data_IF_200302249825
#
_entry.id   IF_200302249825
#
_cell.length_a   1.000
_cell.length_b   1.000
_cell.length_c   1.000
_cell.angle_alpha   90.00
_cell.angle_beta   90.00
_cell.angle_gamma   90.00
#
_symmetry.space_group_name_H-M   'P 1'
#
loop_
_entity.id
_entity.type
_entity.pdbx_description
1 polymer ?
#
# COMPACT_ATOMS: atom_id res chain seq x y z
N UNK A 1 16.49 -18.30 -19.77
CA UNK A 1 15.83 -16.61 -19.27
C UNK A 1 16.05 -16.73 -17.74
N UNK A 2 16.25 -15.47 -17.50
CA UNK A 2 16.96 -15.05 -16.01
C UNK A 2 15.68 -15.36 -14.66
N UNK A 3 16.27 -16.11 -13.66
CA UNK A 3 15.30 -16.67 -12.53
C UNK A 3 15.01 -15.94 -11.69
N UNK A 4 13.53 -15.57 -11.05
CA UNK A 4 13.18 -14.59 -9.74
C UNK A 4 12.56 -15.25 -8.67
N UNK A 5 12.87 -15.50 -7.75
CA UNK A 5 12.29 -16.12 -6.68
C UNK A 5 11.36 -14.95 -6.11
N UNK A 6 9.92 -14.84 -5.56
CA UNK A 6 9.38 -13.66 -4.50
C UNK A 6 9.11 -14.27 -3.61
N UNK A 7 9.43 -13.72 -2.26
CA UNK A 7 8.36 -14.09 -0.89
C UNK A 7 8.14 -12.98 -0.51
N UNK A 8 6.80 -13.02 -0.53
CA UNK A 8 5.68 -12.52 0.26
C UNK A 8 4.67 -13.20 1.32
N UNK A 9 4.29 -12.04 1.90
CA UNK A 9 3.17 -12.97 2.85
C UNK A 9 1.80 -12.46 2.69
N UNK A 10 1.53 -12.26 1.19
CA UNK A 10 0.17 -12.12 0.96
C UNK A 10 0.55 -12.27 -0.94
N UNK A 11 -0.52 -12.64 -1.67
CA UNK A 11 -0.10 -12.52 -3.24
C UNK A 11 -2.04 -12.88 -3.42
N UNK A 12 -2.55 -12.55 -4.55
CA UNK A 12 -3.48 -13.08 -4.94
C UNK A 12 -4.48 -14.48 -4.83
N UNK A 13 -5.28 -14.98 -4.46
CA UNK A 13 -6.44 -14.25 -4.99
C UNK A 13 -6.96 -13.23 -3.34
N UNK A 14 -5.95 -13.61 -2.46
CA UNK A 14 -6.12 -12.48 -1.34
C UNK A 14 -6.07 -10.85 -1.88
N UNK A 15 -7.40 -9.85 -1.52
CA UNK A 15 -7.08 -8.56 -1.93
C UNK A 15 -6.41 -7.88 -1.31
N UNK A 16 -6.15 -6.70 -1.68
CA UNK A 16 -5.98 -5.47 -0.97
C UNK A 16 -4.59 -5.07 -1.63
N UNK A 17 -3.60 -3.92 -1.21
CA UNK A 17 -2.37 -3.37 -1.32
C UNK A 17 -1.18 -4.23 -1.49
N UNK A 18 -1.32 -5.00 -0.07
CA UNK A 18 0.33 -6.32 -0.04
C UNK A 18 0.14 -6.98 -0.87
N UNK A 19 -0.86 -7.60 -1.50
CA UNK A 19 -1.00 -8.55 -2.49
C UNK A 19 -1.16 -8.06 -3.85
N UNK A 20 -1.65 -6.85 -4.19
CA UNK A 20 -1.69 -6.54 -5.65
C UNK A 20 -0.58 -5.95 -6.26
N UNK A 21 0.76 -5.04 -4.95
CA UNK A 21 2.19 -4.68 -5.01
C UNK A 21 2.96 -5.90 -5.70
N UNK A 22 2.44 -6.97 -5.10
CA UNK A 22 3.59 -8.40 -5.23
C UNK A 22 2.98 -9.05 -6.90
N UNK A 23 2.02 -8.91 -7.26
CA UNK A 23 1.53 -9.40 -8.41
C UNK A 23 1.86 -8.48 -9.50
N UNK A 24 1.54 -7.16 -9.42
CA UNK A 24 2.07 -6.15 -10.18
C UNK A 24 3.44 -6.80 -10.39
N UNK A 25 4.69 -6.78 -9.26
CA UNK A 25 5.78 -6.91 -9.45
C UNK A 25 6.31 -8.05 -10.29
N UNK A 26 5.52 -9.19 -10.07
CA UNK A 26 5.58 -10.45 -10.68
C UNK A 26 5.74 -10.39 -12.00
N UNK A 27 4.37 -9.54 -12.41
CA UNK A 27 3.69 -9.62 -13.63
C UNK A 27 4.64 -8.70 -14.91
N UNK A 28 5.01 -7.36 -13.96
CA UNK A 28 6.27 -6.52 -14.92
C UNK A 28 7.59 -7.25 -14.88
N UNK A 29 8.20 -8.38 -13.96
CA UNK A 29 9.16 -8.93 -14.03
C UNK A 29 8.98 -9.94 -15.33
N UNK A 30 7.89 -10.63 -15.23
CA UNK A 30 7.73 -11.41 -16.48
C UNK A 30 7.57 -11.04 -17.88
N UNK A 31 6.75 -10.04 -17.46
CA UNK A 31 6.84 -9.19 -19.06
C UNK A 31 8.10 -8.87 -19.30
N UNK A 32 9.15 -8.53 -18.84
CA UNK A 32 10.71 -8.49 -19.25
C UNK A 32 11.13 -9.89 -19.28
N UNK A 33 10.91 -10.46 -19.68
CA UNK A 33 11.36 -11.58 -19.68
C UNK A 33 11.96 -12.81 -18.76
N UNK A 34 11.70 -12.43 -17.60
CA UNK A 34 11.93 -13.04 -16.29
C UNK A 34 10.62 -14.33 -16.38
N UNK A 35 11.51 -15.58 -15.55
CA UNK A 35 10.70 -16.57 -15.07
C UNK A 35 10.78 -16.43 -13.50
N UNK A 36 9.73 -15.81 -13.43
CA UNK A 36 9.53 -15.50 -11.94
C UNK A 36 7.99 -16.88 -11.24
N UNK A 37 8.96 -17.00 -9.89
CA UNK A 37 8.13 -17.48 -9.09
C UNK A 37 7.65 -16.79 -7.82
N UNK A 38 6.64 -17.34 -7.26
CA UNK A 38 5.86 -16.78 -5.89
C UNK A 38 6.06 -17.83 -4.82
N UNK A 39 6.50 -17.25 -3.47
CA UNK A 39 6.47 -18.03 -2.26
C UNK A 39 5.45 -17.50 -1.36
N UNK A 40 4.47 -17.78 -0.90
CA UNK A 40 3.54 -17.25 0.23
C UNK A 40 2.67 -18.17 0.82
N UNK A 41 1.86 -17.52 2.11
CA UNK A 41 1.14 -18.35 2.90
C UNK A 41 -0.17 -19.28 1.92
N UNK A 42 -0.76 -20.34 1.83
CA UNK A 42 -2.14 -20.15 1.59
C UNK A 42 -2.84 -19.11 2.34
N UNK A 43 -4.22 -18.61 0.98
CA UNK A 43 -4.55 -17.46 1.43
C UNK A 43 -5.58 -17.45 2.54
N UNK A 44 -5.54 -16.38 3.14
CA UNK A 44 -6.46 -16.34 4.33
C UNK A 44 -7.20 -15.04 4.45
N UNK A 45 -6.42 -14.05 4.07
CA UNK A 45 -6.89 -12.42 4.41
C UNK A 45 -8.17 -12.15 3.34
N UNK A 46 -8.88 -11.31 3.12
CA UNK A 46 -8.96 -10.34 4.99
C UNK A 46 -9.70 -11.32 6.04
N UNK A 47 -10.64 -12.12 5.66
CA UNK A 47 -10.78 -12.89 6.42
C UNK A 47 -10.29 -13.82 7.62
N UNK A 48 -9.25 -14.06 7.67
CA UNK A 48 -8.70 -14.48 9.09
C UNK A 48 -8.77 -16.43 9.04
N UNK A 49 -9.28 -16.71 7.57
CA UNK A 49 -9.81 -18.14 7.66
C UNK A 49 -8.90 -18.15 6.14
N UNK A 50 -8.40 -19.66 5.84
CA UNK A 50 -8.55 -20.59 4.66
C UNK A 50 -9.77 -19.70 3.79
N UNK A 51 -9.29 -19.43 2.28
CA UNK A 51 -10.04 -19.55 1.53
C UNK A 51 -10.76 -21.19 1.20
N UNK A 52 -12.05 -21.29 0.20
CA UNK A 52 -12.68 -22.88 0.40
C UNK A 52 -11.50 -23.65 -0.29
N UNK A 53 -10.88 -22.93 -0.91
CA UNK A 53 -10.56 -23.88 -2.09
C UNK A 53 -8.81 -24.58 -1.66
N UNK A 54 -8.52 -23.93 -0.64
CA UNK A 54 -7.46 -24.18 -0.08
C UNK A 54 -7.23 -24.79 1.75
N UNK A 55 -8.59 -25.10 2.15
CA UNK A 55 -9.09 -26.14 3.23
C UNK A 55 -8.72 -27.46 3.08
N UNK A 56 -7.95 -27.82 4.16
CA UNK A 56 -7.75 -29.08 4.39
C UNK A 56 -6.08 -29.37 3.92
N UNK A 57 -5.46 -28.42 2.69
CA UNK A 57 -4.25 -28.64 2.16
C UNK A 57 -3.01 -28.01 2.99
N UNK A 58 -2.09 -28.66 2.90
CA UNK A 58 -0.15 -28.16 3.69
C UNK A 58 0.64 -27.25 2.34
N UNK A 59 -0.02 -28.09 1.19
CA UNK A 59 0.96 -26.66 0.68
C UNK A 59 0.05 -26.97 -0.91
N UNK A 60 0.25 -25.80 -2.04
CA UNK A 60 -0.35 -25.64 -3.12
C UNK A 60 0.63 -25.17 -3.82
N UNK A 61 0.60 -25.75 -5.28
CA UNK A 61 1.63 -25.12 -6.41
C UNK A 61 0.59 -24.99 -7.64
N UNK A 62 0.46 -23.50 -8.04
CA UNK A 62 -0.41 -23.18 -9.32
C UNK A 62 0.00 -22.32 -9.90
N UNK A 63 -0.77 -22.27 -10.93
CA UNK A 63 -0.50 -20.90 -12.18
C UNK A 63 -1.02 -20.17 -12.38
N UNK A 64 -0.53 -18.95 -11.74
CA UNK A 64 -1.32 -17.87 -11.93
C UNK A 64 -0.81 -16.75 -13.03
N UNK A 65 -1.44 -16.18 -13.80
CA UNK A 65 -0.92 -15.27 -14.95
C UNK A 65 0.49 -15.60 -15.33
N UNK A 66 1.11 -16.90 -15.77
CA UNK A 66 1.61 -17.62 -16.21
C UNK A 66 3.36 -17.39 -14.80
N UNK A 67 2.61 -16.86 -14.06
CA UNK A 67 3.61 -17.12 -12.39
C UNK A 67 3.44 -17.88 -11.77
N UNK A 68 4.15 -18.96 -11.45
CA UNK A 68 4.15 -20.15 -10.51
C UNK A 68 4.39 -19.72 -8.97
N UNK A 69 3.69 -19.96 -8.35
CA UNK A 69 3.38 -19.84 -6.62
C UNK A 69 2.96 -21.04 -6.07
N UNK A 70 4.02 -21.44 -5.42
CA UNK A 70 3.78 -21.94 -3.89
C UNK A 70 3.12 -21.35 -3.24
N UNK A 71 2.18 -22.01 -2.62
CA UNK A 71 2.03 -21.68 -1.44
C UNK A 71 1.97 -22.86 -0.14
N UNK A 72 2.59 -22.24 1.20
CA UNK A 72 2.69 -23.33 2.21
C UNK A 72 1.29 -22.77 3.02
N UNK A 73 1.64 -24.07 4.25
CA UNK A 73 0.27 -23.54 5.72
C UNK A 73 0.65 -22.68 6.27
N UNK A 74 0.00 -21.98 6.91
CA UNK A 74 -0.24 -21.15 7.67
C UNK A 74 -1.47 -21.39 8.86
N UNK A 75 -1.21 -20.85 10.04
CA UNK A 75 -2.13 -20.85 11.14
C UNK A 75 -2.89 -19.80 10.76
N UNK A 76 -4.17 -19.04 9.92
CA UNK A 76 -4.79 -18.61 9.28
C UNK A 76 -5.50 -17.33 10.68
N UNK A 77 -5.06 -16.11 10.80
CA UNK A 77 -5.94 -15.36 11.74
C UNK A 77 -5.39 -13.90 11.29
N UNK A 78 -7.10 -13.24 11.75
CA UNK A 78 -6.87 -11.34 11.58
C UNK A 78 -7.17 -11.12 12.83
N UNK A 79 -7.06 -11.82 13.87
CA UNK A 79 -7.76 -11.53 15.14
C UNK A 79 -6.65 -10.11 15.60
N UNK A 80 -7.23 -9.29 16.45
CA UNK A 80 -6.93 -8.39 17.57
C UNK A 80 -5.87 -8.86 18.63
N UNK A 81 -5.61 -9.95 18.44
CA UNK A 81 -5.17 -10.70 20.01
C UNK A 81 -3.68 -10.97 18.95
N UNK A 82 -2.46 -10.64 19.78
CA UNK A 82 -1.35 -10.16 19.66
C UNK A 82 -0.44 -11.82 19.36
N UNK A 83 -0.83 -12.66 20.30
CA UNK A 83 -0.20 -14.01 20.39
C UNK A 83 -0.80 -14.35 18.71
N UNK A 84 -2.13 -14.60 18.53
CA UNK A 84 -2.48 -15.19 17.68
C UNK A 84 -1.80 -14.73 16.18
N UNK A 85 -1.59 -13.64 16.10
CA UNK A 85 -1.18 -12.69 14.97
C UNK A 85 0.34 -13.38 14.80
N UNK A 86 1.14 -13.17 15.77
CA UNK A 86 2.60 -13.87 16.06
C UNK A 86 2.73 -15.47 15.69
N UNK A 87 1.78 -16.21 15.96
CA UNK A 87 1.60 -17.56 15.97
C UNK A 87 1.16 -17.78 13.98
N UNK A 88 0.47 -17.15 13.49
CA UNK A 88 -0.15 -17.03 12.28
C UNK A 88 1.55 -16.66 11.94
N UNK A 89 2.21 -15.95 11.44
CA UNK A 89 3.56 -15.38 10.67
C UNK A 89 4.48 -16.67 11.14
N UNK A 90 4.58 -16.85 12.40
CA UNK A 90 5.86 -18.32 12.98
C UNK A 90 5.45 -19.47 12.20
N UNK A 91 3.82 -19.38 11.85
CA UNK A 91 3.87 -21.15 11.08
C UNK A 91 4.30 -21.05 9.95
N UNK A 92 4.01 -19.82 9.31
CA UNK A 92 3.93 -19.84 7.72
C UNK A 92 5.81 -19.79 7.62
N UNK A 93 6.24 -18.96 8.35
CA UNK A 93 7.81 -18.69 8.42
C UNK A 93 8.41 -20.23 8.71
N UNK A 94 8.16 -20.62 9.62
CA UNK A 94 8.84 -22.19 10.17
C UNK A 94 8.43 -23.14 8.68
N UNK A 95 7.22 -22.64 8.14
CA UNK A 95 7.16 -23.84 6.84
C UNK A 95 8.19 -23.12 5.79
N UNK A 96 8.25 -22.16 5.54
CA UNK A 96 9.03 -21.36 4.78
C UNK A 96 10.55 -21.68 5.22
N UNK A 97 10.96 -21.76 6.35
CA UNK A 97 12.44 -21.92 6.52
C UNK A 97 12.60 -23.16 5.96
N UNK A 98 12.03 -24.48 6.02
CA UNK A 98 12.26 -25.75 5.32
C UNK A 98 12.42 -26.16 4.14
N UNK A 99 11.53 -25.08 3.84
CA UNK A 99 11.11 -24.69 2.03
C UNK A 99 12.85 -24.30 1.38
N UNK A 100 13.19 -23.45 2.06
CA UNK A 100 14.22 -22.56 2.05
C UNK A 100 15.39 -23.44 2.00
N UNK A 101 15.32 -24.12 2.62
CA UNK A 101 16.62 -24.74 3.59
C UNK A 101 16.84 -26.13 2.45
N UNK A 102 16.02 -27.02 2.47
CA UNK A 102 16.39 -28.08 1.64
C UNK A 102 15.71 -28.11 0.23
N UNK A 103 14.96 -27.25 -0.29
CA UNK A 103 14.26 -27.03 -1.72
C UNK A 103 15.38 -25.98 -2.65
N UNK A 104 15.58 -26.78 -4.27
CA UNK A 104 16.49 -25.38 -4.88
C UNK A 104 15.10 -24.35 -5.00
N UNK A 105 16.43 -23.27 -5.22
CA UNK A 105 15.38 -21.83 -5.52
C UNK A 105 16.40 -20.83 -6.11
N UNK A 106 15.91 -20.25 -6.90
CA UNK A 106 16.82 -19.46 -7.63
C UNK A 106 18.10 -18.62 -6.83
N UNK A 107 18.90 -18.03 -8.09
CA UNK A 107 19.81 -17.04 -7.28
C UNK A 107 19.99 -15.69 -6.66
N UNK A 108 18.60 -15.28 -7.75
CA UNK A 108 18.27 -13.69 -6.99
C UNK A 108 16.54 -13.77 -6.38
N UNK A 109 16.81 -13.63 -5.38
CA UNK A 109 15.90 -13.52 -4.12
C UNK A 109 14.73 -12.24 -3.68
N UNK A 110 14.15 -11.98 -4.33
CA UNK A 110 12.59 -10.68 -3.67
C UNK A 110 12.31 -11.38 -2.34
N UNK A 111 12.80 -10.40 -1.02
CA UNK A 111 11.76 -10.66 0.03
C UNK A 111 11.01 -9.66 0.50
N UNK A 112 9.96 -9.26 0.25
CA UNK A 112 9.20 -8.76 1.07
C UNK A 112 9.49 -8.42 2.45
N UNK A 113 9.09 -6.94 2.91
CA UNK A 113 9.00 -6.66 4.17
C UNK A 113 8.41 -5.66 4.21
N UNK A 114 7.53 -5.48 5.73
CA UNK A 114 7.12 -6.00 6.51
C UNK A 114 6.32 -7.70 5.52
N UNK A 115 6.33 -8.96 6.30
CA UNK A 115 6.37 -8.43 7.84
C UNK A 115 8.13 -8.78 8.38
N UNK A 116 8.42 -8.08 9.43
CA UNK A 116 9.51 -8.34 9.66
C UNK A 116 10.21 -9.78 10.08
N UNK A 117 9.70 -10.73 10.82
CA UNK A 117 9.92 -11.97 11.14
C UNK A 117 9.94 -12.73 10.01
N UNK A 118 9.04 -13.04 9.12
CA UNK A 118 9.18 -13.34 8.07
C UNK A 118 10.38 -13.25 7.32
N UNK A 119 10.22 -11.72 6.61
CA UNK A 119 11.75 -11.41 5.91
C UNK A 119 12.81 -11.60 7.02
N UNK A 120 13.14 -11.54 7.99
CA UNK A 120 14.51 -12.24 9.09
C UNK A 120 14.68 -13.72 8.75
N UNK A 121 13.50 -14.39 8.92
CA UNK A 121 13.66 -16.00 8.43
C UNK A 121 14.46 -16.05 6.91
N UNK A 122 13.86 -15.43 6.05
CA UNK A 122 13.86 -15.70 4.80
C UNK A 122 15.01 -14.99 4.37
N UNK A 123 15.46 -13.75 4.88
CA UNK A 123 16.97 -13.44 5.15
C UNK A 123 17.96 -14.05 5.16
N UNK A 124 17.78 -14.75 6.96
CA UNK A 124 18.82 -15.68 7.51
C UNK A 124 18.86 -16.85 6.38
N UNK A 125 18.16 -17.72 5.96
CA UNK A 125 18.28 -19.07 5.27
C UNK A 125 19.07 -18.52 4.09
N UNK A 126 18.58 -17.43 3.82
CA UNK A 126 19.12 -17.39 1.85
C UNK A 126 20.58 -16.43 2.04
N UNK A 127 21.04 -16.06 2.84
CA UNK A 127 22.30 -15.82 3.54
C UNK A 127 22.90 -16.76 3.71
N UNK A 128 22.88 -17.75 4.23
CA UNK A 128 23.34 -18.69 4.67
C UNK A 128 23.48 -20.17 3.20
N UNK A 129 23.02 -19.48 2.20
CA UNK A 129 22.72 -19.90 1.43
C UNK A 129 23.52 -19.66 -0.31
N UNK A 130 23.90 -18.57 0.33
CA UNK A 130 24.62 -17.05 -0.26
C UNK A 130 24.36 -16.84 -1.84
N UNK A 131 22.68 -16.32 -1.48
CA UNK A 131 21.56 -15.90 -2.53
C UNK A 131 21.93 -14.55 -2.83
N UNK A 132 21.55 -13.71 -3.40
CA UNK A 132 21.61 -12.82 -3.68
C UNK A 132 19.91 -12.17 -3.60
N UNK A 133 20.09 -11.11 -2.32
CA UNK A 133 18.71 -11.06 -1.74
C UNK A 133 18.75 -9.27 -2.09
N UNK A 134 16.91 -9.01 -2.62
CA UNK A 134 16.67 -8.13 -2.89
C UNK A 134 15.50 -7.67 -1.51
N UNK A 135 16.02 -6.82 -0.87
CA UNK A 135 14.78 -6.51 0.32
C UNK A 135 14.21 -5.74 -0.48
N UNK A 136 12.58 -5.86 -0.24
CA UNK A 136 11.37 -5.01 -0.91
C UNK A 136 11.43 -4.51 0.49
N UNK A 137 11.56 -3.03 1.11
CA UNK A 137 11.29 -2.47 2.11
C UNK A 137 9.84 -1.86 1.98
N UNK A 138 8.56 -1.88 2.34
CA UNK A 138 7.23 -0.84 2.06
C UNK A 138 6.80 0.32 3.38
N UNK A 139 7.76 -0.46 4.24
CA UNK A 139 7.43 0.20 5.54
C UNK A 139 8.59 0.34 6.59
N UNK A 140 8.79 0.85 7.63
CA UNK A 140 10.06 1.09 8.27
C UNK A 140 9.35 0.14 9.65
N UNK A 141 9.71 -1.06 9.56
CA UNK A 141 9.20 -1.77 11.15
C UNK A 141 10.91 -1.81 11.94
N UNK A 142 10.68 -1.75 13.32
CA UNK A 142 9.68 -1.40 13.94
C UNK A 142 9.18 -0.21 14.03
N UNK A 143 9.63 1.05 13.49
CA UNK A 143 9.68 2.54 13.92
C UNK A 143 8.27 2.95 13.53
N UNK A 144 7.71 2.28 12.49
CA UNK A 144 6.01 2.73 12.15
C UNK A 144 5.21 2.46 13.36
N UNK A 145 5.71 1.25 13.91
CA UNK A 145 4.95 0.38 14.79
C UNK A 145 4.60 1.30 16.37
N UNK A 146 5.97 2.04 16.65
CA UNK A 146 6.41 3.05 17.24
C UNK A 146 5.26 3.99 17.31
N UNK A 147 5.65 5.11 16.00
CA UNK A 147 5.14 6.21 16.05
C UNK A 147 3.45 6.12 16.08
N UNK A 148 2.87 4.82 15.96
CA UNK A 148 1.81 4.44 15.71
C UNK A 148 0.76 3.93 17.23
N UNK A 149 1.83 3.93 18.12
CA UNK A 149 1.57 3.04 19.68
C UNK A 149 1.21 1.87 19.78
N UNK A 150 1.06 1.00 18.32
CA UNK A 150 0.98 -0.42 18.43
C UNK A 150 2.42 -1.10 18.62
N UNK A 151 3.61 -0.43 19.05
CA UNK A 151 4.55 -1.24 19.85
C UNK A 151 5.51 0.04 20.92
N UNK A 152 5.46 -0.83 22.32
CA UNK A 152 6.18 0.11 23.18
C UNK A 152 7.46 0.42 22.96
N UNK A 153 8.06 2.25 22.80
CA UNK A 153 9.08 2.52 22.86
C UNK A 153 10.16 1.73 24.08
N UNK A 154 11.60 1.64 23.32
CA UNK A 154 12.74 0.94 24.47
C UNK A 154 12.11 -1.03 25.08
N UNK A 155 10.67 -1.04 24.59
CA UNK A 155 10.32 -2.44 25.02
C UNK A 155 11.39 -3.57 25.24
N UNK A 156 11.33 -4.86 25.17
CA UNK A 156 12.35 -6.07 24.81
C UNK A 156 11.29 -6.31 23.49
N UNK A 157 10.52 -6.64 23.24
CA UNK A 157 9.81 -6.35 21.37
C UNK A 157 10.04 -5.85 20.92
N UNK A 158 10.48 -4.48 21.57
CA UNK A 158 11.24 -3.49 20.30
C UNK A 158 12.66 -3.50 20.06
N UNK A 159 13.53 -3.70 20.92
CA UNK A 159 14.91 -4.21 20.99
C UNK A 159 14.76 -5.58 20.05
N UNK A 160 13.95 -6.61 20.70
CA UNK A 160 14.32 -7.97 19.26
C UNK A 160 13.62 -6.97 17.60
N UNK A 161 12.67 -6.48 18.06
CA UNK A 161 12.44 -6.33 16.07
C UNK A 161 13.48 -4.98 15.65
N UNK A 162 14.10 -4.48 16.49
CA UNK A 162 15.32 -3.60 16.03
C UNK A 162 16.59 -4.19 15.48
N UNK A 163 16.97 -5.05 16.11
CA UNK A 163 17.49 -6.39 15.88
C UNK A 163 17.45 -7.05 14.19
N UNK A 164 15.92 -7.61 14.40
CA UNK A 164 15.62 -8.35 13.00
C UNK A 164 16.01 -7.45 11.90
N UNK A 165 15.41 -6.11 11.95
CA UNK A 165 15.61 -4.83 11.08
C UNK A 165 17.18 -4.62 10.76
N UNK A 166 17.78 -4.67 11.93
CA UNK A 166 19.60 -4.18 11.35
C UNK A 166 19.85 -5.49 10.98
N UNK A 167 19.50 -6.78 10.92
CA UNK A 167 20.21 -7.75 10.52
C UNK A 167 19.38 -8.27 9.01
N UNK A 168 18.18 -7.47 8.45
CA UNK A 168 17.71 -8.13 7.35
C UNK A 168 18.51 -6.43 6.42
N UNK A 169 18.56 -5.73 6.88
CA UNK A 169 19.61 -4.60 6.23
C UNK A 169 20.79 -5.03 5.78
N UNK A 170 21.51 -5.25 6.98
CA UNK A 170 22.69 -5.59 6.59
C UNK A 170 23.17 -7.34 5.49
N UNK A 171 22.12 -8.08 6.10
CA UNK A 171 22.30 -9.36 4.75
C UNK A 171 21.75 -8.84 3.62
N UNK A 172 20.78 -8.13 3.52
CA UNK A 172 20.10 -8.12 2.12
C UNK A 172 21.44 -7.25 1.44
N UNK A 173 21.82 -7.75 -0.25
CA UNK A 173 22.64 -7.61 -1.36
C UNK A 173 22.13 -6.11 -1.45
N UNK A 174 21.16 -5.88 -1.55
CA UNK A 174 20.25 -4.15 -2.05
C UNK A 174 18.98 -4.81 -1.71
N UNK A 175 18.39 -3.21 -1.35
CA UNK A 175 17.10 -2.68 -1.12
C UNK A 175 16.43 -2.09 -1.90
N UNK A 176 15.51 -2.42 -1.69
CA UNK A 176 14.16 -1.78 -2.68
C UNK A 176 13.64 -0.85 -1.26
N UNK A 177 13.32 0.20 -1.68
CA UNK A 177 12.43 1.11 -0.74
C UNK A 177 11.20 1.81 -1.50
N UNK A 178 10.12 2.36 -0.72
CA UNK A 178 9.07 2.68 -1.65
C UNK A 178 9.30 4.19 -1.03
N UNK A 179 10.20 4.53 -0.84
CA UNK A 179 9.96 5.94 -0.19
C UNK A 179 11.33 6.73 -0.18
N UNK A 180 11.87 7.98 -0.89
CA UNK A 180 13.30 8.04 -0.36
C UNK A 180 13.41 8.34 1.43
N UNK A 181 11.93 8.43 1.99
CA UNK A 181 12.63 8.64 3.80
C UNK A 181 13.02 7.18 3.92
N UNK A 182 12.68 5.49 3.55
CA UNK A 182 13.44 4.74 3.82
C UNK A 182 14.69 4.53 3.27
N UNK A 183 14.90 4.93 2.10
CA UNK A 183 15.93 5.21 1.44
C UNK A 183 17.49 5.80 2.55
N UNK A 184 16.79 6.68 3.00
CA UNK A 184 17.39 7.48 4.17
C UNK A 184 17.53 6.99 5.62
N UNK A 185 16.64 6.56 5.99
CA UNK A 185 16.39 5.64 7.04
C UNK A 185 17.64 4.58 7.09
N UNK A 186 17.84 3.88 6.10
CA UNK A 186 18.16 2.87 5.57
C UNK A 186 19.74 3.01 5.76
N UNK A 187 20.16 4.34 5.07
CA UNK A 187 21.52 5.02 5.22
C UNK A 187 22.13 5.33 6.12
N UNK A 188 21.04 5.95 7.31
CA UNK A 188 21.64 6.41 8.72
C UNK A 188 21.93 5.20 9.46
N UNK A 189 21.56 4.04 9.19
CA UNK A 189 22.05 2.64 9.68
C UNK A 189 23.16 2.42 9.21
N UNK A 190 22.93 2.03 7.40
CA UNK A 190 24.31 1.71 6.73
C UNK A 190 24.21 2.43 5.93
N UNK A 191 25.43 3.54 5.70
CA UNK A 191 25.60 4.07 4.75
C UNK A 191 26.22 3.95 3.25
N UNK A 192 26.54 2.75 3.62
CA UNK A 192 27.08 2.23 1.96
C UNK A 192 26.39 0.99 1.33
N UNK A 193 25.18 0.83 1.74
CA UNK A 193 23.80 -0.46 1.54
C UNK A 193 23.88 0.06 -0.23
N UNK A 194 23.71 -0.21 -1.05
CA UNK A 194 22.95 0.15 -2.25
C UNK A 194 21.69 -0.07 -2.05
N UNK A 195 20.79 1.04 -2.12
CA UNK A 195 19.43 1.24 -1.99
C UNK A 195 19.37 1.55 -3.34
N UNK A 196 17.64 1.59 -3.72
CA UNK A 196 16.39 1.66 -4.90
C UNK A 196 15.56 2.37 -4.47
N UNK A 197 14.84 3.21 -5.26
CA UNK A 197 14.18 3.47 -5.09
C UNK A 197 12.69 3.02 -6.31
N UNK A 198 11.56 2.10 -5.17
CA UNK A 198 10.55 1.17 -6.17
C UNK A 198 9.34 1.55 -5.19
N UNK A 199 8.63 2.74 -6.26
CA UNK A 199 7.28 3.37 -5.80
C UNK A 199 6.16 2.01 -6.35
N UNK A 200 5.19 2.25 -5.25
CA UNK A 200 3.97 1.16 -5.97
C UNK A 200 3.22 1.86 -7.00
N UNK A 201 3.52 2.19 -7.70
CA UNK A 201 2.73 2.70 -9.00
C UNK A 201 1.92 1.77 -9.71
N UNK A 202 0.61 2.12 -10.02
CA UNK A 202 -0.48 1.53 -10.06
C UNK A 202 -0.02 1.01 -11.89
N UNK A 203 -0.44 -0.42 -12.29
CA UNK A 203 0.18 -0.47 -14.11
C UNK A 203 -0.89 0.84 -14.88
N UNK A 204 -0.32 1.41 -15.61
CA UNK A 204 -1.20 1.99 -16.63
C UNK A 204 -1.98 1.59 -17.22
N UNK A 205 -1.95 0.40 -17.49
CA UNK A 205 -3.44 -0.16 -18.44
C UNK A 205 -4.86 -0.06 -17.99
N UNK A 206 -4.52 1.29 -16.94
CA UNK A 206 -5.84 1.74 -16.60
C UNK A 206 -6.55 2.77 -18.03
N UNK A 207 -7.66 1.96 -18.43
CA UNK A 207 -7.92 2.89 -19.49
C UNK A 207 -8.59 4.39 -19.09
N UNK A 208 -8.00 5.14 -19.75
CA UNK A 208 -8.59 7.15 -19.98
C UNK A 208 -9.79 6.69 -19.32
N UNK A 209 -10.58 6.49 -17.98
CA UNK A 209 -11.78 7.29 -17.09
C UNK A 209 -12.38 8.32 -18.12
N UNK A 210 -13.49 8.42 -18.96
CA UNK A 210 -14.05 9.54 -19.46
C UNK A 210 -14.72 9.71 -17.85
N UNK A 211 -14.41 11.11 -17.10
CA UNK A 211 -14.59 11.33 -15.91
C UNK A 211 -15.54 12.41 -16.50
N UNK A 212 -16.78 12.34 -15.90
CA UNK A 212 -18.06 13.29 -16.17
C UNK A 212 -18.01 14.52 -15.24
N UNK A 213 -18.30 15.43 -15.40
CA UNK A 213 -18.31 17.09 -14.37
C UNK A 213 -19.77 17.48 -14.86
N UNK A 214 -20.45 17.70 -13.98
CA UNK A 214 -21.97 18.08 -13.67
C UNK A 214 -21.73 19.46 -13.25
N UNK A 215 -21.86 20.53 -13.82
CA UNK A 215 -21.99 22.13 -13.59
C UNK A 215 -22.81 22.25 -12.14
N UNK A 216 -24.00 21.43 -12.34
CA UNK A 216 -24.98 21.98 -11.30
C UNK A 216 -25.17 21.23 -9.74
N UNK A 217 -24.14 20.59 -9.91
CA UNK A 217 -23.80 19.43 -8.77
C UNK A 217 -22.83 19.76 -7.82
N UNK A 218 -22.98 19.49 -6.80
CA UNK A 218 -21.84 19.67 -5.19
C UNK A 218 -20.70 19.23 -5.60
N UNK A 219 -19.34 19.29 -5.36
CA UNK A 219 -17.88 19.16 -5.57
C UNK A 219 -18.11 17.99 -4.68
N UNK A 220 -18.12 16.78 -5.04
CA UNK A 220 -18.18 15.24 -5.05
C UNK A 220 -16.86 15.17 -4.54
N UNK A 221 -16.15 14.43 -3.39
CA UNK A 221 -15.05 14.23 -2.46
C UNK A 221 -15.35 12.91 -2.27
N UNK A 222 -14.14 12.30 -3.05
CA UNK A 222 -14.51 10.69 -2.40
C UNK A 222 -13.29 10.06 -1.78
N UNK A 223 -13.17 9.36 -0.42
CA UNK A 223 -12.49 8.44 -0.22
C UNK A 223 -12.62 7.33 -0.52
N UNK A 224 -11.72 6.46 -1.14
CA UNK A 224 -11.90 4.94 -1.35
C UNK A 224 -10.65 4.05 -0.96
N UNK A 225 -10.91 3.40 0.65
CA UNK A 225 -10.09 2.47 0.40
C UNK A 225 -9.88 1.88 2.23
N UNK A 226 -9.37 1.05 2.59
CA UNK A 226 -9.73 0.99 4.14
C UNK A 226 -9.99 1.89 5.40
N UNK A 227 -10.86 1.51 6.15
CA UNK A 227 -11.02 2.39 7.16
C UNK A 227 -10.35 1.90 8.49
N UNK A 228 -9.00 2.36 8.41
CA UNK A 228 -8.25 1.16 9.68
C UNK A 228 -7.72 2.82 10.39
N UNK A 229 -6.96 2.80 11.33
CA UNK A 229 -6.86 3.64 12.56
C UNK A 229 -5.81 4.70 12.02
N UNK A 230 -4.76 4.45 11.01
CA UNK A 230 -3.71 5.28 10.59
C UNK A 230 -4.09 5.95 8.83
N UNK A 231 -5.84 5.37 8.74
CA UNK A 231 -5.99 6.34 7.46
C UNK A 231 -6.93 7.57 8.05
N UNK A 232 -6.85 7.59 9.29
CA UNK A 232 -8.61 8.30 10.40
C UNK A 232 -9.37 8.41 9.44
N UNK A 233 -9.80 7.84 8.52
CA UNK A 233 -11.44 8.31 8.00
C UNK A 233 -12.32 8.97 9.29
N UNK A 234 -12.90 8.11 10.48
CA UNK A 234 -13.41 8.50 11.62
C UNK A 234 -13.58 9.84 11.76
N UNK A 235 -11.90 9.99 12.47
CA UNK A 235 -12.02 11.32 12.87
C UNK A 235 -11.82 12.46 12.17
N UNK A 236 -11.73 11.95 10.31
CA UNK A 236 -12.09 13.48 9.03
C UNK A 236 -13.17 13.49 9.36
N UNK A 237 -14.27 12.52 9.21
CA UNK A 237 -15.87 12.73 9.51
C UNK A 237 -16.39 13.59 10.65
N UNK A 238 -15.75 13.10 11.71
CA UNK A 238 -15.61 13.97 12.88
C UNK A 238 -15.60 15.44 12.87
N UNK A 239 -14.47 15.74 11.90
CA UNK A 239 -13.61 16.85 12.79
C UNK A 239 -14.16 17.65 11.25
N UNK A 240 -14.25 17.49 9.81
CA UNK A 240 -14.35 17.81 8.88
C UNK A 240 -15.88 18.72 9.05
N UNK A 241 -15.76 20.17 8.50
CA UNK A 241 -17.03 21.60 8.58
C UNK A 241 -17.62 21.71 6.91
N UNK A 242 -18.43 21.12 6.74
CA UNK A 242 -19.23 21.03 5.26
C UNK A 242 -20.28 21.94 5.49
N UNK A 243 -20.22 22.62 6.37
CA UNK A 243 -21.94 23.64 6.37
C UNK A 243 -21.28 24.69 5.73
N UNK A 244 -22.87 24.88 5.07
CA UNK A 244 -22.52 26.30 4.02
C UNK A 244 -21.73 25.83 3.07
N UNK A 245 -21.17 24.85 2.36
CA UNK A 245 -19.88 24.88 1.35
C UNK A 245 -21.17 23.68 0.48
N UNK A 246 -20.58 23.91 -0.84
CA UNK A 246 -21.41 22.97 -1.44
C UNK A 246 -20.27 22.14 -2.41
N UNK A 247 -20.32 20.93 -1.15
CA UNK A 247 -19.73 19.98 -1.28
C UNK A 247 -20.16 18.56 -0.51
N UNK A 248 -19.82 17.37 -1.02
CA UNK A 248 -20.43 15.99 -0.52
C UNK A 248 -19.14 15.28 -0.33
N UNK A 249 -18.67 14.49 1.13
CA UNK A 249 -18.05 13.73 1.16
C UNK A 249 -18.57 12.05 0.57
N UNK A 250 -18.06 11.32 -0.14
CA UNK A 250 -18.36 10.02 0.29
C UNK A 250 -17.60 9.46 0.07
N UNK A 251 -17.88 7.78 0.70
CA UNK A 251 -16.52 6.85 1.43
C UNK A 251 -17.49 5.74 1.05
N UNK A 252 -16.19 4.98 0.49
CA UNK A 252 -16.01 3.85 0.17
C UNK A 252 -15.18 2.65 0.10
N UNK A 253 -15.27 1.51 1.30
CA UNK A 253 -14.21 0.60 2.03
C UNK A 253 -15.38 -0.28 3.09
N UNK A 254 -14.54 -0.53 3.87
CA UNK A 254 -14.36 -1.29 5.18
C UNK A 254 -13.20 -1.43 5.96
N UNK A 255 -13.21 -1.21 7.20
CA UNK A 255 -12.42 -1.60 8.37
C UNK A 255 -12.80 -1.87 9.82
N UNK A 256 -11.79 -1.30 11.15
CA UNK A 256 -11.99 -1.56 11.98
C UNK A 256 -12.84 -0.53 12.48
N UNK A 257 -12.81 1.00 12.23
CA UNK A 257 -13.78 2.09 12.20
C UNK A 257 -15.14 1.99 11.34
N UNK A 258 -15.60 0.95 10.38
CA UNK A 258 -16.39 1.42 9.85
C UNK A 258 -17.82 1.51 10.49
N UNK A 259 -18.28 0.57 11.48
CA UNK A 259 -19.21 0.82 12.55
C UNK A 259 -19.52 1.80 13.04
N UNK A 260 -18.52 2.91 13.61
CA UNK A 260 -18.39 4.09 14.00
C UNK A 260 -18.79 5.04 13.12
N UNK A 261 -17.91 5.00 12.01
CA UNK A 261 -18.31 5.68 10.59
C UNK A 261 -19.87 5.59 10.44
N UNK A 262 -20.90 4.65 10.33
CA UNK A 262 -22.01 4.59 10.27
C UNK A 262 -22.77 5.15 11.04
N UNK A 263 -22.41 5.19 12.49
CA UNK A 263 -23.20 5.40 13.61
C UNK A 263 -23.47 6.95 13.08
N UNK A 264 -21.65 6.95 13.38
CA UNK A 264 -21.44 9.02 12.85
C UNK A 264 -22.46 9.46 12.11
N UNK A 265 -22.44 9.11 10.53
CA UNK A 265 -23.17 9.73 9.62
C UNK A 265 -24.72 9.41 9.89
N UNK A 266 -25.67 8.21 10.82
CA UNK A 266 -26.46 8.45 10.98
C UNK A 266 -27.08 9.23 11.74
N UNK A 267 -26.34 10.42 13.23
CA UNK A 267 -26.08 10.73 13.73
C UNK A 267 -26.52 12.19 13.02
N UNK A 268 -25.60 12.55 11.76
CA UNK A 268 -25.94 13.84 11.63
C UNK A 268 -26.98 14.53 10.75
N UNK A 269 -27.02 15.43 10.52
CA UNK A 269 -28.36 16.23 9.95
C UNK A 269 -28.17 16.83 8.55
N UNK A 270 -27.24 17.49 8.65
CA UNK A 270 -26.45 18.10 6.99
C UNK A 270 -26.49 16.97 6.04
N UNK A 271 -26.24 15.43 6.43
CA UNK A 271 -26.52 14.74 5.00
C UNK A 271 -25.20 14.82 4.11
N UNK A 272 -23.96 15.57 4.68
CA UNK A 272 -23.00 15.70 3.38
C UNK A 272 -21.97 14.48 2.99
N UNK A 273 -22.23 13.72 4.34
CA UNK A 273 -21.40 12.62 4.02
C UNK A 273 -22.26 11.07 4.09
N UNK A 274 -21.75 10.44 3.09
CA UNK A 274 -22.58 9.17 2.37
C UNK A 274 -21.46 8.22 2.25
N UNK A 275 -22.17 7.22 2.85
CA UNK A 275 -21.42 5.84 2.89
C UNK A 275 -22.10 4.73 2.33
N UNK A 276 -20.81 3.98 1.00
CA UNK A 276 -21.45 3.39 0.30
C UNK A 276 -20.89 2.15 0.57
N UNK A 277 -20.35 1.60 1.36
CA UNK A 277 -19.64 0.21 1.65
C UNK A 277 -18.66 -0.19 1.09
N UNK A 278 -18.06 -1.63 1.02
CA UNK A 278 -17.49 -2.02 0.26
C UNK A 278 -17.62 -2.48 -1.26
N UNK A 279 -16.94 -1.79 -2.34
CA UNK A 279 -17.29 -1.95 -3.67
C UNK A 279 -16.17 -3.18 -4.54
N UNK A 280 -16.61 -3.50 -5.25
CA UNK A 280 -15.54 -4.50 -6.40
C UNK A 280 -14.93 -3.20 -7.08
N UNK A 281 -13.87 -3.50 -7.84
CA UNK A 281 -12.62 -2.11 -8.44
C UNK A 281 -13.33 -1.91 -9.56
N UNK A 282 -14.55 -2.71 -10.25
CA UNK A 282 -14.81 -2.29 -11.56
C UNK A 282 -16.11 -1.39 -11.50
N UNK A 283 -16.93 -1.94 -10.22
CA UNK A 283 -18.11 -1.12 -9.65
C UNK A 283 -17.95 -0.10 -9.15
N UNK A 284 -16.63 0.19 -8.34
CA UNK A 284 -16.05 1.42 -7.94
C UNK A 284 -15.38 2.31 -9.22
N UNK A 285 -15.00 1.97 -10.14
CA UNK A 285 -13.97 2.75 -11.19
C UNK A 285 -15.85 3.13 -11.94
N UNK A 286 -16.29 2.47 -12.19
CA UNK A 286 -17.63 3.04 -12.86
C UNK A 286 -18.58 4.48 -12.28
N UNK A 287 -18.75 4.49 -10.71
CA UNK A 287 -19.10 5.38 -10.35
C UNK A 287 -18.14 6.39 -9.77
N UNK A 288 -17.04 6.16 -9.61
CA UNK A 288 -16.11 7.45 -9.43
C UNK A 288 -15.85 7.91 -10.87
N UNK A 289 -16.30 7.93 -11.94
CA UNK A 289 -16.37 8.94 -12.88
C UNK A 289 -16.43 10.00 -12.61
N UNK A 290 -17.95 10.30 -12.00
CA UNK A 290 -18.92 11.46 -12.03
C UNK A 290 -18.52 11.95 -10.75
N UNK A 291 -17.52 11.90 -9.91
CA UNK A 291 -16.71 12.47 -8.92
C UNK A 291 -15.40 13.61 -9.50
N UNK A 292 -15.09 14.45 -8.51
CA UNK A 292 -14.68 15.61 -8.31
C UNK A 292 -13.03 15.33 -8.04
N UNK A 293 -12.68 14.94 -6.82
CA UNK A 293 -11.80 15.16 -6.09
C UNK A 293 -11.22 13.76 -5.22
N UNK A 294 -10.29 13.36 -5.20
CA UNK A 294 -9.67 12.54 -3.73
C UNK A 294 -9.25 12.70 -2.89
N UNK A 295 -9.81 12.45 -1.58
CA UNK A 295 -9.26 12.91 -0.15
C UNK A 295 -8.77 11.40 0.27
N UNK A 296 -7.07 12.11 0.61
CA UNK A 296 -6.19 10.88 0.78
C UNK A 296 -5.53 11.12 2.38
N UNK A 297 -6.50 10.91 3.64
CA UNK A 297 -5.99 11.29 4.68
C UNK A 297 -5.09 10.56 5.49
N UNK A 298 -4.16 10.95 6.40
CA UNK A 298 -3.80 10.04 7.60
C UNK A 298 -3.92 10.55 8.53
N UNK A 299 -3.54 9.86 9.56
CA UNK A 299 -4.23 10.37 11.67
C UNK A 299 -3.12 11.05 11.57
N UNK A 300 -1.85 10.72 11.33
CA UNK A 300 -0.50 11.46 11.75
C UNK A 300 0.28 11.23 10.72
N UNK A 301 1.47 12.01 10.93
CA UNK A 301 2.74 11.29 9.32
C UNK A 301 3.55 10.35 10.31
N UNK A 302 3.56 9.45 9.41
CA UNK A 302 3.90 8.31 9.17
C UNK A 302 5.66 7.85 8.68
N UNK A 303 6.75 8.45 9.23
CA UNK A 303 7.71 8.26 8.56
C UNK A 303 7.96 6.87 7.90
N UNK A 304 8.58 7.33 6.57
CA UNK A 304 8.70 6.35 5.49
C UNK A 304 7.66 5.96 4.69
N UNK A 305 6.37 6.01 4.88
CA UNK A 305 5.48 5.68 4.22
C UNK A 305 4.88 6.55 3.30
N UNK A 306 4.41 6.47 2.27
CA UNK A 306 3.78 6.94 1.07
C UNK A 306 2.84 6.03 0.50
N UNK A 307 1.55 6.86 0.72
CA UNK A 307 -0.27 6.57 0.15
C UNK A 307 -0.09 6.01 -1.21
N UNK A 308 -0.04 4.72 -1.60
CA UNK A 308 -0.47 4.03 -3.07
C UNK A 308 -1.54 4.74 -3.69
N UNK A 309 -2.70 5.48 -2.88
CA UNK A 309 -3.99 6.17 -3.34
C UNK A 309 -3.72 7.54 -4.43
N UNK A 310 -2.52 8.13 -4.00
CA UNK A 310 -2.01 9.35 -4.54
C UNK A 310 -1.70 8.77 -6.38
N UNK A 311 -0.54 8.01 -6.18
CA UNK A 311 -0.62 7.07 -7.50
C UNK A 311 -1.56 6.68 -8.20
N UNK A 312 -2.56 5.97 -7.15
CA UNK A 312 -3.49 5.16 -8.11
C UNK A 312 -4.63 6.31 -8.65
N UNK A 313 -5.19 6.97 -7.57
CA UNK A 313 -6.05 8.38 -8.49
C UNK A 313 -6.01 9.01 -9.18
N UNK A 314 -4.56 9.94 -8.91
CA UNK A 314 -3.68 10.33 -9.65
C UNK A 314 -3.84 9.86 -11.20
N UNK A 315 -3.03 8.56 -11.62
CA UNK A 315 -2.83 7.76 -12.85
C UNK A 315 -4.18 7.85 -13.50
N UNK A 316 -5.93 7.81 -12.78
CA UNK A 316 -7.85 7.84 -13.17
C UNK A 316 -7.83 9.49 -13.56
N UNK A 317 -6.31 10.22 -13.48
CA UNK A 317 -7.11 11.71 -13.53
C UNK A 317 -7.49 12.56 -12.57
N UNK A 318 -7.83 12.10 -11.46
CA UNK A 318 -8.11 12.66 -9.90
C UNK A 318 -7.50 13.96 -9.57
N UNK A 319 -7.78 14.87 -9.35
CA UNK A 319 -6.96 15.93 -8.15
C UNK A 319 -7.05 14.93 -6.85
N UNK A 320 -6.00 15.24 -6.20
CA UNK A 320 -5.62 14.68 -4.88
C UNK A 320 -5.68 16.08 -3.69
N UNK A 321 -6.92 15.91 -2.81
CA UNK A 321 -6.77 16.40 -1.29
C UNK A 321 -5.74 15.78 -0.21
N UNK A 322 -4.32 15.66 -0.49
CA UNK A 322 -3.74 15.63 0.49
C UNK A 322 -3.51 15.71 1.94
N UNK A 323 -3.96 15.06 2.75
CA UNK A 323 -3.91 15.15 4.68
C UNK A 323 -2.69 14.16 5.17
N UNK A 324 -1.90 14.23 4.99
CA UNK A 324 -1.00 13.08 5.56
C UNK A 324 0.38 13.42 5.77
N UNK A 325 1.09 14.58 5.43
CA UNK A 325 2.29 14.83 5.65
C UNK A 325 3.45 14.20 5.24
N UNK A 326 4.73 14.44 5.29
CA UNK A 326 5.78 13.69 4.63
C UNK A 326 5.78 13.87 3.22
N UNK A 327 6.60 12.35 2.39
CA UNK A 327 6.80 12.74 1.08
C UNK A 327 5.60 12.39 0.29
N UNK A 328 4.54 11.81 0.38
CA UNK A 328 3.09 12.20 0.44
C UNK A 328 2.68 13.83 -0.08
N UNK A 329 3.40 14.76 0.74
CA UNK A 329 3.05 16.16 0.60
C UNK A 329 4.12 16.79 -0.47
N UNK A 330 5.31 16.14 -0.64
CA UNK A 330 6.23 16.68 -1.27
C UNK A 330 5.71 16.22 -2.69
N UNK A 331 5.12 14.99 -2.79
CA UNK A 331 4.74 14.41 -4.34
C UNK A 331 3.90 15.21 -4.96
N UNK A 332 2.94 15.54 -3.98
CA UNK A 332 1.57 15.70 -4.36
C UNK A 332 1.77 17.80 -4.54
N UNK A 333 2.48 18.14 -3.74
CA UNK A 333 2.83 19.79 -4.47
C UNK A 333 3.41 19.32 -5.68
N UNK A 334 4.95 18.63 -5.80
CA UNK A 334 5.88 18.78 -6.93
C UNK A 334 5.43 18.20 -7.90
N UNK A 335 4.10 17.80 -8.40
CA UNK A 335 3.48 17.29 -9.14
C UNK A 335 2.10 18.13 -9.83
N UNK A 336 2.14 18.68 -8.73
CA UNK A 336 0.85 19.77 -9.09
C UNK A 336 -0.52 19.00 -8.74
N UNK A 337 -0.51 17.81 -7.88
CA UNK A 337 -1.63 16.60 -7.99
C UNK A 337 -3.07 17.53 -7.47
N UNK A 338 -2.84 18.72 -6.75
CA UNK A 338 -4.15 19.33 -5.89
C UNK A 338 -3.86 20.24 -4.87
N UNK A 339 -4.46 19.52 -3.84
CA UNK A 339 -4.36 20.43 -2.57
C UNK A 339 -3.41 19.66 -1.48
N UNK A 340 -2.86 20.02 -0.49
CA UNK A 340 -2.36 19.74 0.59
C UNK A 340 -2.44 20.42 1.89
N UNK A 341 -3.25 19.87 3.15
CA UNK A 341 -3.75 20.31 4.07
C UNK A 341 -2.50 19.80 5.16
N UNK A 342 -1.97 20.80 6.07
CA UNK A 342 -1.15 20.33 6.90
C UNK A 342 -1.94 19.01 8.25
N UNK A 343 -0.95 17.93 8.30
CA UNK A 343 -1.19 16.62 8.84
C UNK A 343 -1.69 16.97 10.14
N UNK A 344 -2.96 16.89 10.63
CA UNK A 344 -3.45 16.70 12.06
C UNK A 344 -4.43 18.26 12.21
N UNK A 345 -4.07 19.25 11.86
CA UNK A 345 -4.39 20.75 11.74
C UNK A 345 -5.57 20.30 10.46
N UNK A 346 -6.69 20.52 11.70
CA UNK A 346 -7.96 20.42 11.02
C UNK A 346 -9.02 21.43 10.47
N UNK A 347 -8.34 22.92 11.08
CA UNK A 347 -8.54 24.32 10.82
C UNK A 347 -8.17 24.13 9.11
N UNK A 348 -6.72 24.20 8.79
CA UNK A 348 -6.36 24.09 7.56
C UNK A 348 -6.93 23.17 6.29
N UNK A 349 -7.28 21.92 7.09
CA UNK A 349 -8.11 21.35 5.99
C UNK A 349 -9.40 22.16 5.87
N UNK A 350 -10.23 22.54 6.68
CA UNK A 350 -11.73 23.06 6.28
C UNK A 350 -10.94 24.22 5.07
N UNK A 351 -10.06 25.28 5.58
CA UNK A 351 -9.64 26.21 4.84
C UNK A 351 -9.23 25.52 3.36
N UNK A 352 -9.10 24.14 3.44
CA UNK A 352 -9.16 23.84 1.84
C UNK A 352 -10.17 23.45 1.08
N UNK A 353 -11.08 22.83 2.07
CA UNK A 353 -12.58 22.49 1.48
C UNK A 353 -13.25 23.98 1.39
N UNK A 354 -13.34 25.12 2.10
CA UNK A 354 -13.73 25.88 1.58
C UNK A 354 -13.45 26.75 0.37
N UNK A 355 -11.76 26.38 0.22
CA UNK A 355 -11.57 27.08 -1.26
C UNK A 355 -11.92 26.22 -2.13
N UNK A 356 -12.01 24.84 -2.34
CA UNK A 356 -12.45 23.99 -2.87
C UNK A 356 -13.54 23.96 -3.20
N UNK A 357 -14.91 24.54 -2.15
CA UNK A 357 -16.41 24.72 -2.10
C UNK A 357 -16.64 25.50 -3.33
N UNK A 358 -15.52 26.88 -3.68
CA UNK A 358 -15.66 27.93 -4.49
C UNK A 358 -15.18 27.70 -5.96
N UNK A 359 -14.45 26.27 -6.49
CA UNK A 359 -14.14 26.16 -7.33
C UNK A 359 -14.77 25.66 -8.61
N UNK A 360 -15.15 26.18 -9.96
CA UNK A 360 -15.35 26.17 -10.58
C UNK A 360 -15.16 24.87 -11.34
N UNK A 361 -15.99 23.84 -11.74
CA UNK A 361 -16.29 22.84 -12.27
C UNK A 361 -15.62 22.47 -13.36
N UNK A 362 -15.61 23.81 -14.12
CA UNK A 362 -14.71 23.84 -15.60
C UNK A 362 -13.07 23.76 -15.18
N UNK A 363 -12.89 24.36 -13.81
CA UNK A 363 -11.02 24.31 -13.29
C UNK A 363 -10.85 23.21 -12.95
N UNK A 364 -11.85 22.07 -12.51
CA UNK A 364 -11.27 20.76 -11.87
C UNK A 364 -11.31 20.21 -13.32
N UNK A 365 -11.96 19.92 -14.51
CA UNK A 365 -11.68 19.18 -15.47
C UNK A 365 -10.37 19.51 -15.91
N UNK A 366 -9.90 20.83 -16.32
CA UNK A 366 -8.45 21.27 -16.59
C UNK A 366 -7.61 20.40 -15.80
N UNK A 367 -7.70 20.59 -14.51
CA UNK A 367 -6.92 19.56 -13.50
C UNK A 367 -6.59 18.04 -13.61
N UNK A 368 -8.16 17.61 -14.35
CA UNK A 368 -7.99 16.16 -14.43
C UNK A 368 -7.52 15.61 -15.42
N UNK A 369 -7.73 16.43 -16.96
CA UNK A 369 -6.75 16.21 -17.84
C UNK A 369 -5.05 16.53 -17.59
N UNK A 370 -5.36 17.53 -16.95
CA UNK A 370 -3.51 17.82 -16.70
C UNK A 370 -3.07 17.08 -15.94
N UNK A 371 -3.40 16.43 -14.69
CA UNK A 371 -3.20 15.49 -13.89
C UNK A 371 -3.00 14.06 -14.72
N UNK A 372 -4.13 13.20 -15.25
CA UNK A 372 -3.88 12.40 -15.72
C UNK A 372 -2.96 12.10 -17.04
N UNK A 373 -2.07 13.55 -17.60
CA UNK A 373 -1.14 13.52 -18.55
C UNK A 373 0.13 13.78 -18.13
N UNK A 374 0.11 14.21 -16.83
CA UNK A 374 1.44 14.46 -15.95
C UNK A 374 2.22 12.85 -15.78
N UNK A 375 0.87 12.27 -15.01
CA UNK A 375 1.39 10.63 -14.23
C UNK A 375 1.53 10.08 -14.92
N UNK A 376 1.18 9.88 -16.46
CA UNK A 376 1.28 8.42 -17.50
C UNK A 376 3.14 8.49 -17.60
N UNK A 377 3.74 9.38 -17.31
CA UNK A 377 5.10 9.58 -17.27
C UNK A 377 5.87 9.24 -16.15
N UNK A 378 5.53 10.54 -15.21
CA UNK A 378 5.65 10.69 -14.48
C UNK A 378 5.85 9.20 -13.44
N UNK A 379 4.76 9.33 -13.06
CA UNK A 379 4.28 7.54 -12.10
C UNK A 379 4.30 6.24 -12.81
N UNK A 380 5.03 6.38 -14.34
CA UNK A 380 5.26 5.12 -14.91
C UNK A 380 5.76 3.52 -14.10
N UNK A 381 5.14 3.05 -13.74
CA UNK A 381 5.60 1.53 -13.20
C UNK A 381 6.40 0.70 -14.56
N UNK A 382 6.10 0.59 -15.54
CA UNK A 382 7.21 0.32 -16.81
C UNK A 382 8.46 0.81 -16.94
N UNK A 383 8.41 1.99 -16.86
CA UNK A 383 9.79 2.86 -16.80
C UNK A 383 10.47 2.36 -15.68
N UNK A 384 9.55 2.73 -14.39
CA UNK A 384 10.35 2.32 -13.30
C UNK A 384 11.10 1.26 -13.58
N UNK A 385 10.08 -0.29 -13.68
CA UNK A 385 10.57 -1.93 -13.84
C UNK A 385 12.28 -1.55 -14.77
N UNK A 386 11.83 -0.95 -16.04
CA UNK A 386 13.36 -0.61 -17.06
C UNK A 386 14.09 -0.18 -16.26
N UNK A 387 14.46 1.06 -15.87
CA UNK A 387 15.39 1.98 -15.23
C UNK A 387 15.87 0.95 -14.33
N UNK A 388 15.49 -0.08 -13.29
CA UNK A 388 15.76 -0.87 -12.59
C UNK A 388 16.36 -2.42 -12.65
N UNK A 389 16.06 -2.38 -14.02
CA UNK A 389 16.57 -3.62 -14.57
C UNK A 389 17.92 -3.00 -15.46
N UNK A 390 17.95 -2.36 -16.03
CA UNK A 390 19.23 -1.34 -16.41
C UNK A 390 20.44 -0.96 -15.40
N UNK A 391 19.82 -0.84 -14.17
CA UNK A 391 20.44 -0.73 -12.57
C UNK A 391 20.97 -2.12 -12.51
N UNK A 392 20.69 -3.65 -13.16
CA UNK A 392 21.33 -4.48 -12.57
C UNK A 392 20.52 -4.84 -11.02
N UNK A 393 19.36 -4.30 -11.14
CA UNK A 393 18.73 -4.27 -9.43
C UNK A 393 18.30 -5.90 -10.04
N UNK A 394 17.29 -6.55 -10.75
CA UNK A 394 16.44 -7.40 -11.03
C UNK A 394 17.13 -8.31 -11.86
#
# INVERSE_FOLDING_TARGET
MKEILIISNYYPPEKGAAANRIEQLALKLHQNNYTVSVICPLANYPKGELFPEYKGKFSVTENLQNIIVKRLWIYPSNSKNIIKRLLSVLSFSFGLFFYLLFQKTPQKVVVQSPPLLLSFISVLVLSLKRKKIILNVSDLWPLAAVELNALKANSFSHRVSLFLERFIYKKASLILGQSNEIITHVHSIFPEKKCFLYRNFPDHKTIEMDLETRENEPVKIFYAGLFGVAQGVLELCEKINLEGLNIELHLFGDGAEKKQIEALIQSRTDKKIIFYGMMDRNTLHKMLKTFDITIVPLKTRIYGSVPSKIFEYGALGFPVLYFGGGEGEIITEKHNLGWVAKVGNYDDLNEKLQTISNIQKAELDLMKKRIFNDVQTSFNLDIQIEDLIQQNVF
#
